data_IF_561461740906
#
_entry.id   IF_561461740906
#
_cell.length_a   1.000
_cell.length_b   1.000
_cell.length_c   1.000
_cell.angle_alpha   90.00
_cell.angle_beta   90.00
_cell.angle_gamma   90.00
#
_symmetry.space_group_name_H-M   'P 1'
#
loop_
_entity.id
_entity.type
_entity.pdbx_description
1 polymer ?
#
# COMPACT_ATOMS: atom_id res chain seq x y z
N UNK A 1 3.16 -7.29 -9.49
CA UNK A 1 3.86 -7.71 -10.93
C UNK A 1 5.22 -7.65 -10.16
N UNK A 2 6.02 -6.74 -9.46
CA UNK A 2 7.32 -6.64 -9.11
C UNK A 2 7.78 -7.87 -8.37
N UNK A 3 7.06 -8.98 -7.47
CA UNK A 3 7.37 -10.54 -7.59
C UNK A 3 7.74 -10.80 -8.86
N UNK A 4 6.44 -10.97 -9.50
CA UNK A 4 6.37 -11.72 -11.13
C UNK A 4 7.99 -10.88 -11.78
N UNK A 5 8.35 -10.37 -11.58
CA UNK A 5 9.24 -9.93 -12.58
C UNK A 5 10.37 -10.67 -11.48
N UNK A 6 10.28 -10.78 -10.46
CA UNK A 6 11.80 -11.16 -9.97
C UNK A 6 12.13 -10.54 -8.97
N UNK A 7 11.50 -9.00 -8.11
CA UNK A 7 11.74 -8.93 -7.26
C UNK A 7 11.81 -9.67 -5.95
N UNK A 8 12.73 -9.62 -5.32
CA UNK A 8 12.71 -10.09 -3.86
C UNK A 8 12.92 -9.43 -2.29
N UNK A 9 12.71 -7.89 -2.94
CA UNK A 9 12.51 -6.86 -2.26
C UNK A 9 11.74 -5.64 -2.58
N UNK A 10 10.90 -5.59 -2.00
CA UNK A 10 9.58 -4.64 -2.54
C UNK A 10 9.27 -3.36 -1.44
N UNK A 11 10.13 -1.80 -1.80
CA UNK A 11 9.65 -0.95 -0.69
C UNK A 11 8.10 -0.09 -1.58
N UNK A 12 7.41 0.01 -0.48
CA UNK A 12 6.21 0.85 -1.06
C UNK A 12 6.22 1.84 -0.26
N UNK A 13 5.78 3.30 -1.18
CA UNK A 13 5.78 4.66 -0.65
C UNK A 13 3.98 4.78 -1.18
N UNK A 14 3.84 5.87 -0.54
CA UNK A 14 2.51 6.45 -1.24
C UNK A 14 1.22 5.25 -0.90
N UNK A 15 1.42 4.34 -0.15
CA UNK A 15 0.34 3.05 -0.33
C UNK A 15 -0.24 3.24 0.98
N UNK A 16 -0.96 4.18 1.25
CA UNK A 16 -1.66 4.89 2.51
C UNK A 16 -3.11 3.66 2.45
N UNK A 17 -3.70 3.22 1.59
CA UNK A 17 -5.23 2.17 1.85
C UNK A 17 -6.17 3.22 2.80
N UNK A 18 -6.32 4.43 2.86
CA UNK A 18 -7.06 5.44 3.87
C UNK A 18 -7.21 6.71 3.18
N UNK A 19 -8.31 7.46 3.73
CA UNK A 19 -8.15 8.95 3.43
C UNK A 19 -6.95 9.42 4.58
N UNK A 20 -6.71 10.16 4.03
CA UNK A 20 -5.07 10.71 4.60
C UNK A 20 -5.31 12.61 4.76
N UNK A 21 -5.85 13.24 6.00
CA UNK A 21 -5.83 14.33 6.50
C UNK A 21 -7.77 14.66 5.82
N UNK A 22 -8.58 13.25 5.45
CA UNK A 22 -9.62 13.65 4.78
C UNK A 22 -10.11 13.76 3.35
N UNK A 23 -8.60 13.56 2.48
CA UNK A 23 -8.89 13.33 1.51
C UNK A 23 -8.55 11.98 1.27
N UNK A 24 -9.59 11.69 -0.66
CA UNK A 24 -9.67 10.75 -1.05
C UNK A 24 -8.35 10.45 -1.74
N UNK A 25 -7.89 11.21 -2.38
CA UNK A 25 -6.38 11.25 -3.29
C UNK A 25 -5.64 12.18 -2.61
N UNK A 26 -4.08 12.01 -3.00
CA UNK A 26 -3.31 13.36 -2.68
C UNK A 26 -3.22 14.44 -3.10
N UNK A 27 -3.93 14.69 -4.51
CA UNK A 27 -3.90 15.90 -5.06
C UNK A 27 -5.70 16.26 -4.86
N UNK A 28 -6.15 15.68 -3.67
CA UNK A 28 -7.83 15.80 -3.54
C UNK A 28 -8.88 14.96 -4.60
N UNK A 29 -9.99 15.25 -4.34
CA UNK A 29 -11.19 14.99 -5.12
C UNK A 29 -11.16 14.88 -6.81
N UNK A 30 -11.43 14.31 -7.63
CA UNK A 30 -11.75 14.32 -8.82
C UNK A 30 -12.65 15.02 -8.41
N UNK A 31 -13.01 16.18 -10.08
CA UNK A 31 -14.70 16.77 -10.70
C UNK A 31 -15.15 15.53 -11.38
N UNK A 32 -16.81 16.23 -11.30
CA UNK A 32 -17.20 15.74 -11.97
C UNK A 32 -17.14 15.49 -13.64
N UNK A 33 -17.18 14.03 -14.22
CA UNK A 33 -18.21 12.73 -13.79
C UNK A 33 -17.32 11.79 -12.88
N UNK A 34 -15.84 11.62 -12.89
CA UNK A 34 -15.16 11.20 -12.07
C UNK A 34 -15.73 10.45 -10.83
N UNK A 35 -15.99 9.17 -10.36
CA UNK A 35 -15.93 8.89 -8.95
C UNK A 35 -14.81 9.08 -8.08
N UNK A 36 -15.39 9.65 -7.04
CA UNK A 36 -14.03 9.39 -5.62
C UNK A 36 -14.15 7.99 -5.19
N UNK A 37 -13.02 7.17 -4.39
CA UNK A 37 -13.04 6.19 -3.96
C UNK A 37 -14.05 6.01 -2.39
N UNK A 38 -14.97 5.04 -2.90
CA UNK A 38 -15.61 4.51 -1.63
C UNK A 38 -15.22 2.92 -1.44
N UNK A 39 -15.12 3.01 -0.19
CA UNK A 39 -15.67 0.90 0.65
C UNK A 39 -13.51 0.92 0.82
N UNK A 40 -12.81 1.76 0.57
CA UNK A 40 -11.11 1.21 0.96
C UNK A 40 -11.18 0.56 1.70
N UNK A 41 -11.93 0.41 2.70
CA UNK A 41 -11.67 -1.06 4.10
C UNK A 41 -12.06 -2.36 3.30
N UNK A 42 -12.75 -2.33 2.37
CA UNK A 42 -12.56 -3.85 1.74
C UNK A 42 -11.44 -4.16 0.71
N UNK A 43 -10.85 -3.07 0.18
CA UNK A 43 -9.30 -3.41 -0.45
C UNK A 43 -8.57 -3.56 0.63
N UNK A 44 -8.29 -3.13 2.18
CA UNK A 44 -7.72 -3.55 3.10
C UNK A 44 -7.56 -4.69 3.07
N UNK A 45 -8.19 -5.26 3.22
CA UNK A 45 -8.57 -6.51 3.57
C UNK A 45 -8.30 -7.78 2.51
N UNK A 46 -7.81 -7.56 1.12
CA UNK A 46 -7.34 -8.40 0.28
C UNK A 46 -5.72 -8.29 0.05
N UNK A 47 -4.97 -7.26 0.96
CA UNK A 47 -3.54 -7.14 1.18
C UNK A 47 -3.04 -8.31 1.83
N UNK A 48 -4.05 -8.57 3.17
CA UNK A 48 -3.63 -9.96 3.87
C UNK A 48 -3.40 -11.27 3.29
N UNK A 49 -3.46 -11.97 2.18
CA UNK A 49 -3.32 -13.05 1.15
C UNK A 49 -2.18 -12.77 0.23
N UNK A 50 -2.64 -11.49 -0.12
CA UNK A 50 -1.30 -10.72 -0.96
C UNK A 50 0.47 -11.04 -0.17
N UNK A 51 0.47 -10.20 1.00
CA UNK A 51 1.21 -10.47 1.85
C UNK A 51 1.98 -12.03 2.48
N UNK A 52 1.02 -12.96 2.92
CA UNK A 52 0.97 -14.03 3.11
C UNK A 52 1.81 -14.48 2.04
N UNK A 53 0.94 -14.93 1.06
CA UNK A 53 2.05 -15.10 -0.40
C UNK A 53 3.28 -14.65 -1.01
N UNK A 54 3.52 -13.55 -0.93
CA UNK A 54 5.11 -12.64 -0.98
C UNK A 54 5.88 -13.37 0.26
N UNK A 55 5.98 -13.48 1.27
CA UNK A 55 5.98 -14.19 2.82
C UNK A 55 6.89 -15.42 2.28
N UNK A 56 5.89 -16.31 1.93
CA UNK A 56 6.08 -17.84 1.63
C UNK A 56 6.81 -17.52 0.71
N UNK A 57 6.95 -16.88 -0.50
CA UNK A 57 7.82 -16.71 -1.38
C UNK A 57 9.16 -15.94 -1.42
N UNK A 58 9.06 -15.59 0.08
CA UNK A 58 10.69 -15.23 0.88
C UNK A 58 10.80 -13.73 0.19
N UNK A 59 9.84 -12.88 -0.62
CA UNK A 59 10.05 -11.48 -0.74
C UNK A 59 10.00 -10.66 0.19
N UNK A 60 10.77 -9.77 0.77
CA UNK A 60 10.28 -8.48 1.70
C UNK A 60 9.73 -7.71 1.28
N UNK A 61 9.09 -7.10 1.99
CA UNK A 61 8.22 -6.24 1.92
C UNK A 61 8.20 -4.94 3.29
N UNK A 62 8.42 -4.07 2.81
CA UNK A 62 8.78 -2.97 3.34
C UNK A 62 7.48 -1.29 3.04
N UNK A 63 6.90 -1.27 3.87
CA UNK A 63 5.93 0.37 3.42
C UNK A 63 6.32 1.32 4.17
N UNK A 64 6.97 2.39 3.69
CA UNK A 64 7.47 3.64 3.93
C UNK A 64 6.64 4.78 4.30
N UNK A 65 5.20 4.05 4.06
CA UNK A 65 4.48 4.92 3.96
C UNK A 65 3.89 5.94 5.57
N UNK A 66 3.64 7.32 5.46
CA UNK A 66 3.84 7.69 6.91
C UNK A 66 2.58 7.52 7.56
N UNK A 67 1.43 7.50 6.89
CA UNK A 67 0.30 6.95 7.29
C UNK A 67 -0.88 5.85 6.70
N UNK A 68 -0.33 4.91 7.40
CA UNK A 68 -1.40 3.43 6.08
C UNK A 68 -2.23 2.85 7.04
N UNK A 69 -3.41 2.48 6.69
CA UNK A 69 -4.07 1.27 7.08
C UNK A 69 -3.72 -0.24 6.75
N UNK A 70 -2.72 -0.19 5.79
CA UNK A 70 -1.92 -1.55 5.59
C UNK A 70 -1.11 -1.84 6.78
N UNK A 71 -1.25 -2.80 7.41
CA UNK A 71 -0.71 -3.71 8.97
C UNK A 71 0.02 -4.78 8.43
N UNK A 72 -0.42 -5.46 7.01
CA UNK A 72 0.17 -6.84 6.99
C UNK A 72 1.94 -6.68 6.46
N UNK A 73 2.25 -5.37 6.07
CA UNK A 73 3.61 -5.13 5.59
C UNK A 73 4.39 -4.80 7.19
N UNK A 74 5.88 -4.60 6.83
CA UNK A 74 6.41 -4.26 8.27
C UNK A 74 6.82 -2.38 7.52
N UNK A 75 6.49 -1.72 8.24
CA UNK A 75 7.11 -0.08 8.43
C UNK A 75 8.41 0.08 8.76
N UNK A 76 9.18 0.61 8.12
CA UNK A 76 10.32 1.45 7.88
C UNK A 76 10.25 2.75 7.23
N UNK A 77 11.52 3.35 7.88
CA UNK A 77 11.40 4.93 7.22
C UNK A 77 12.45 4.31 5.86
N UNK A 78 12.10 5.70 5.06
CA UNK A 78 12.57 4.81 3.52
C UNK A 78 14.43 5.35 3.37
N UNK A 79 14.55 5.88 4.18
CA UNK A 79 16.16 5.71 4.37
C UNK A 79 16.70 4.34 4.99
N UNK A 80 15.99 3.57 5.72
CA UNK A 80 16.58 2.80 6.64
C UNK A 80 16.35 1.45 5.61
N UNK A 81 15.50 1.53 4.46
CA UNK A 81 16.01 0.29 3.59
C UNK A 81 15.74 0.39 2.24
N UNK A 82 16.69 1.78 1.88
CA UNK A 82 17.31 1.91 0.74
C UNK A 82 19.04 1.25 0.52
#
# INVERSE_FOLDING_TARGET
MAHQFGASRIVLVGYDMQYTGGKTHRFGDHPKPLSNVVGISNWVKKFDPLADGLRRAGVEVYNCTLETALTCFERANLEDVL
#
